data_IF_119685811191
#
_entry.id   IF_119685811191
#
_cell.length_a   1.000
_cell.length_b   1.000
_cell.length_c   1.000
_cell.angle_alpha   90.00
_cell.angle_beta   90.00
_cell.angle_gamma   90.00
#
_symmetry.space_group_name_H-M   'P 1'
#
loop_
_entity.id
_entity.type
_entity.pdbx_description
1 polymer ?
#
# COMPACT_ATOMS: atom_id res chain seq x y z
N UNK A 1 61.55 -18.74 -43.60
CA UNK A 1 60.99 -18.51 -45.06
C UNK A 1 59.68 -17.89 -45.12
N UNK A 2 59.73 -16.73 -46.15
CA UNK A 2 58.57 -16.06 -46.78
C UNK A 2 57.50 -15.29 -45.87
N UNK A 3 58.03 -14.00 -45.97
CA UNK A 3 57.49 -13.13 -46.85
C UNK A 3 56.20 -12.65 -46.68
N UNK A 4 56.08 -11.33 -46.32
CA UNK A 4 56.34 -9.70 -47.22
C UNK A 4 54.95 -9.89 -48.20
N UNK A 5 54.13 -8.68 -47.69
CA UNK A 5 53.60 -8.04 -48.56
C UNK A 5 52.69 -6.99 -47.90
N UNK A 6 53.46 -5.69 -47.87
CA UNK A 6 52.81 -4.31 -48.06
C UNK A 6 51.39 -3.65 -48.91
N UNK A 7 50.65 -2.91 -48.69
CA UNK A 7 49.54 -2.64 -49.59
C UNK A 7 48.88 -1.62 -48.29
N UNK A 8 49.51 -0.24 -48.82
CA UNK A 8 48.54 0.78 -48.12
C UNK A 8 47.76 1.55 -48.77
N UNK A 9 47.02 1.82 -48.22
CA UNK A 9 45.67 2.55 -48.68
C UNK A 9 45.63 3.93 -47.79
N UNK A 10 46.04 5.04 -48.50
CA UNK A 10 45.88 6.24 -47.71
C UNK A 10 44.21 6.15 -47.22
N UNK A 11 43.95 6.99 -46.59
CA UNK A 11 42.49 7.63 -46.08
C UNK A 11 42.23 8.05 -46.40
N UNK A 12 41.70 9.49 -47.31
CA UNK A 12 41.39 10.48 -47.70
C UNK A 12 40.94 11.43 -46.20
N UNK A 13 41.69 12.65 -46.26
CA UNK A 13 40.99 13.24 -44.88
C UNK A 13 40.17 13.59 -45.02
N UNK A 14 39.25 13.30 -43.66
CA UNK A 14 38.05 13.91 -43.33
C UNK A 14 38.69 15.73 -42.86
N UNK A 15 38.22 16.33 -43.19
CA UNK A 15 38.41 18.28 -43.09
C UNK A 15 36.99 17.62 -41.47
N UNK A 16 37.86 17.84 -40.95
CA UNK A 16 37.00 18.06 -39.36
C UNK A 16 36.43 19.38 -39.72
N UNK A 17 34.55 19.29 -40.29
CA UNK A 17 33.85 20.45 -40.32
C UNK A 17 33.62 20.64 -38.67
N UNK A 18 34.84 21.52 -38.13
CA UNK A 18 34.43 22.26 -36.65
C UNK A 18 32.52 22.27 -36.64
N UNK A 19 31.95 21.07 -35.49
CA UNK A 19 30.52 21.46 -35.60
C UNK A 19 30.45 22.57 -34.83
N UNK A 20 30.00 23.82 -36.06
CA UNK A 20 29.28 25.27 -35.27
C UNK A 20 28.48 24.96 -33.84
N UNK A 21 28.96 25.04 -32.74
CA UNK A 21 28.24 24.82 -32.02
C UNK A 21 27.08 26.13 -32.12
N UNK A 22 25.96 25.81 -32.04
CA UNK A 22 24.86 26.74 -32.04
C UNK A 22 25.34 27.62 -30.78
N UNK A 23 25.05 29.24 -31.02
CA UNK A 23 25.44 29.86 -29.96
C UNK A 23 24.64 29.90 -28.64
N UNK A 24 25.30 29.38 -27.57
CA UNK A 24 24.35 29.59 -26.54
C UNK A 24 23.86 30.32 -25.89
N UNK A 25 22.63 30.70 -25.85
CA UNK A 25 21.62 31.46 -25.76
C UNK A 25 22.20 32.30 -24.23
N UNK A 26 22.56 33.10 -24.01
CA UNK A 26 22.75 34.07 -23.03
C UNK A 26 22.02 34.08 -22.23
N UNK A 27 21.55 32.66 -21.06
CA UNK A 27 19.97 33.13 -20.67
C UNK A 27 20.33 33.61 -19.08
N UNK A 28 20.37 34.84 -19.15
CA UNK A 28 20.34 35.63 -17.81
C UNK A 28 18.50 35.28 -17.26
N UNK A 29 18.08 34.29 -17.70
CA UNK A 29 16.14 34.13 -17.21
C UNK A 29 16.29 33.68 -16.33
N UNK A 30 15.62 34.20 -15.19
CA UNK A 30 15.35 33.37 -14.09
C UNK A 30 15.15 32.22 -13.98
N UNK A 31 15.38 31.20 -13.69
CA UNK A 31 15.02 29.53 -13.68
C UNK A 31 13.89 29.11 -13.15
N UNK A 32 13.05 28.75 -14.15
CA UNK A 32 11.48 28.09 -13.89
C UNK A 32 11.93 26.88 -12.91
N UNK A 33 11.02 27.11 -11.30
CA UNK A 33 10.85 26.16 -10.91
C UNK A 33 10.08 25.48 -10.90
N UNK A 34 9.68 23.72 -11.02
CA UNK A 34 8.47 23.39 -11.25
C UNK A 34 7.65 22.97 -9.67
N UNK A 35 8.58 22.79 -9.09
CA UNK A 35 8.27 22.62 -7.95
C UNK A 35 8.76 23.64 -6.81
N UNK A 36 8.27 24.78 -6.42
CA UNK A 36 9.25 25.82 -5.51
C UNK A 36 9.96 25.10 -4.12
N UNK A 37 9.32 23.35 -3.49
CA UNK A 37 9.73 23.60 -2.89
C UNK A 37 11.15 22.39 -2.78
N UNK A 38 11.57 22.26 -4.13
CA UNK A 38 12.70 21.95 -4.98
C UNK A 38 14.50 23.26 -5.29
N UNK A 39 13.67 24.37 -5.55
CA UNK A 39 14.55 25.92 -4.71
C UNK A 39 15.43 25.10 -3.60
N UNK A 40 15.28 24.32 -2.77
CA UNK A 40 16.57 24.46 -1.67
C UNK A 40 17.25 23.12 -1.67
N UNK A 41 16.74 21.79 -2.74
CA UNK A 41 17.56 21.01 -3.44
C UNK A 41 18.25 21.84 -4.01
N UNK A 42 18.21 22.04 -5.44
CA UNK A 42 19.18 23.18 -6.01
C UNK A 42 20.13 23.85 -5.62
N UNK A 43 19.40 24.42 -4.21
CA UNK A 43 20.90 25.53 -3.71
C UNK A 43 21.71 24.55 -2.80
N UNK A 44 21.33 22.92 -2.95
CA UNK A 44 21.86 22.05 -1.78
C UNK A 44 22.32 22.20 -0.65
N UNK A 45 21.06 23.50 -0.17
CA UNK A 45 20.87 23.05 1.09
C UNK A 45 19.88 21.98 1.68
N UNK A 46 19.12 21.19 1.26
CA UNK A 46 18.87 20.00 1.21
C UNK A 46 18.78 18.86 0.27
N UNK A 47 18.86 17.63 0.96
CA UNK A 47 19.46 16.14 0.16
C UNK A 47 18.06 15.68 -0.29
N UNK A 48 16.74 16.28 0.19
CA UNK A 48 15.62 15.53 0.16
C UNK A 48 14.91 16.61 -1.27
N UNK A 49 14.41 15.93 -2.46
CA UNK A 49 13.62 16.71 -3.47
C UNK A 49 12.16 16.47 -2.24
N UNK A 50 11.37 17.34 -2.71
CA UNK A 50 9.83 17.53 -1.93
C UNK A 50 9.43 16.12 -3.02
N UNK A 51 9.52 14.75 -2.19
CA UNK A 51 9.23 13.61 -2.62
C UNK A 51 7.29 13.94 -2.43
N UNK A 52 6.46 13.45 -3.40
CA UNK A 52 5.05 12.84 -3.50
C UNK A 52 4.94 12.34 -2.02
N UNK A 53 5.66 11.06 -1.86
CA UNK A 53 5.20 10.14 -0.74
C UNK A 53 6.52 10.77 0.29
N UNK A 54 5.56 11.38 1.54
CA UNK A 54 6.43 11.10 3.03
C UNK A 54 6.74 9.59 3.67
N UNK A 55 7.86 9.51 3.87
CA UNK A 55 8.28 8.34 4.37
C UNK A 55 7.55 7.73 6.04
N UNK A 56 7.07 9.07 6.48
CA UNK A 56 5.76 8.59 7.90
C UNK A 56 5.07 7.70 7.49
N UNK A 57 4.30 8.02 6.29
CA UNK A 57 2.89 7.29 5.72
C UNK A 57 3.37 6.08 5.30
N UNK A 58 4.58 5.20 5.14
CA UNK A 58 5.05 4.30 4.74
C UNK A 58 5.30 3.25 6.13
N UNK A 59 5.63 3.87 6.83
CA UNK A 59 5.81 3.74 8.57
C UNK A 59 4.11 3.28 9.30
N UNK A 60 3.29 4.16 9.12
CA UNK A 60 2.02 4.63 9.37
C UNK A 60 1.36 2.70 8.60
N UNK A 61 1.24 2.94 6.78
CA UNK A 61 0.97 1.30 6.50
C UNK A 61 1.97 0.15 6.79
N UNK A 62 2.74 0.44 7.15
CA UNK A 62 3.46 -1.26 7.78
C UNK A 62 2.97 -0.71 9.40
N UNK A 63 3.18 0.17 10.07
CA UNK A 63 2.22 -0.41 11.34
C UNK A 63 0.96 -1.09 11.52
N UNK A 64 0.00 -0.27 10.57
CA UNK A 64 -1.28 -0.87 10.29
C UNK A 64 -1.42 -2.26 9.84
N UNK A 65 -0.40 -2.90 8.66
CA UNK A 65 -0.03 -4.04 7.99
C UNK A 65 0.17 -4.73 9.34
N UNK A 66 0.82 -4.63 9.99
CA UNK A 66 1.96 -5.75 11.00
C UNK A 66 0.65 -6.06 12.34
N UNK A 67 -0.14 -4.54 12.55
CA UNK A 67 -1.21 -4.84 13.56
C UNK A 67 -2.19 -5.57 13.03
N UNK A 68 -2.81 -5.24 12.09
CA UNK A 68 -3.95 -6.45 10.95
C UNK A 68 -3.28 -7.46 11.23
N UNK A 69 -2.31 -8.29 10.16
CA UNK A 69 -1.69 -9.20 10.66
C UNK A 69 -1.99 -9.94 12.15
N UNK A 70 -1.17 -9.45 12.90
CA UNK A 70 -1.40 -9.74 14.92
C UNK A 70 -2.80 -10.09 15.00
N UNK A 71 -3.93 -9.10 14.93
CA UNK A 71 -5.28 -9.41 15.01
C UNK A 71 -5.57 -10.37 14.12
N UNK A 72 -5.52 -11.00 12.48
CA UNK A 72 -5.76 -11.40 12.25
C UNK A 72 -5.73 -13.27 12.03
N UNK A 73 -4.40 -13.13 12.38
CA UNK A 73 -3.29 -14.49 12.51
C UNK A 73 -4.00 -14.80 13.89
N UNK A 74 -4.18 -13.62 14.94
CA UNK A 74 -3.99 -14.14 16.52
C UNK A 74 -5.49 -14.68 16.83
N UNK A 75 -7.02 -13.97 16.47
CA UNK A 75 -7.95 -14.19 16.86
C UNK A 75 -8.57 -15.22 15.67
N UNK A 76 -8.28 -14.98 14.24
CA UNK A 76 -8.59 -15.36 13.33
C UNK A 76 -8.88 -16.52 13.28
N UNK A 77 -7.31 -17.30 13.12
CA UNK A 77 -6.70 -18.40 12.44
C UNK A 77 -6.45 -19.32 13.95
N UNK A 78 -6.50 -18.91 14.97
CA UNK A 78 -6.45 -19.42 16.21
C UNK A 78 -7.48 -20.38 16.36
N UNK A 79 -8.74 -19.59 16.20
CA UNK A 79 -10.57 -19.71 15.83
C UNK A 79 -10.28 -20.85 15.09
N UNK A 80 -10.64 -20.66 13.87
CA UNK A 80 -10.48 -21.79 13.15
C UNK A 80 -9.72 -23.10 13.11
N UNK A 81 -8.43 -22.68 13.48
CA UNK A 81 -7.61 -24.16 14.20
C UNK A 81 -8.28 -24.76 15.46
N UNK A 82 -8.99 -24.13 16.18
CA UNK A 82 -10.00 -24.91 17.28
C UNK A 82 -11.15 -25.52 16.58
N UNK A 83 -11.73 -24.63 15.65
CA UNK A 83 -12.75 -25.48 15.34
C UNK A 83 -12.39 -26.85 14.67
N UNK A 84 -11.49 -26.43 13.77
CA UNK A 84 -11.16 -28.24 13.53
C UNK A 84 -10.60 -28.76 13.90
N UNK A 85 -10.23 -28.71 15.10
CA UNK A 85 -9.67 -29.83 16.04
C UNK A 85 -10.79 -30.55 16.81
N UNK A 86 -11.86 -29.46 17.34
CA UNK A 86 -12.96 -29.91 17.27
C UNK A 86 -13.83 -31.00 16.72
N UNK A 87 -13.97 -30.58 15.08
CA UNK A 87 -14.78 -31.80 14.24
C UNK A 87 -13.58 -33.23 14.48
N UNK A 88 -12.48 -32.54 14.71
CA UNK A 88 -11.68 -33.84 14.06
C UNK A 88 -11.45 -34.75 15.62
N UNK A 89 -11.62 -34.22 17.00
CA UNK A 89 -10.59 -34.53 17.86
C UNK A 89 -12.30 -34.59 19.18
N UNK A 90 -13.04 -33.65 18.62
CA UNK A 90 -14.14 -33.63 20.07
C UNK A 90 -14.91 -34.53 20.40
N UNK A 91 -14.75 -34.52 21.59
CA UNK A 91 -15.55 -35.72 22.68
C UNK A 91 -17.08 -34.68 22.99
N UNK A 92 -18.04 -35.83 22.82
CA UNK A 92 -19.79 -35.04 23.18
C UNK A 92 -19.70 -35.65 24.51
N UNK A 93 -20.26 -34.97 25.39
CA UNK A 93 -20.93 -34.82 26.29
C UNK A 93 -22.45 -34.51 26.98
N UNK A 94 -23.24 -35.21 27.96
CA UNK A 94 -24.09 -34.07 28.10
C UNK A 94 -23.90 -33.08 29.23
N UNK A 95 -24.30 -31.75 29.23
CA UNK A 95 -24.31 -30.25 29.82
C UNK A 95 -25.73 -30.03 30.20
N UNK A 96 -25.69 -29.04 31.10
CA UNK A 96 -26.73 -28.46 31.94
C UNK A 96 -26.66 -27.26 31.68
N UNK A 97 -27.71 -26.37 31.02
CA UNK A 97 -27.96 -25.16 31.40
C UNK A 97 -28.06 -24.42 32.59
N UNK A 98 -27.57 -23.44 32.98
CA UNK A 98 -27.16 -22.86 34.41
C UNK A 98 -27.82 -21.78 33.95
N UNK A 99 -27.48 -21.20 33.35
CA UNK A 99 -28.14 -19.25 32.90
C UNK A 99 -28.73 -19.18 31.52
N UNK A 100 -29.31 -18.52 31.10
CA UNK A 100 -29.88 -17.58 29.56
C UNK A 100 -30.11 -16.83 29.62
N UNK A 101 -29.70 -15.57 28.87
CA UNK A 101 -29.52 -13.90 28.57
C UNK A 101 -29.78 -14.04 26.88
N UNK A 102 -30.61 -12.39 27.12
CA UNK A 102 -31.19 -11.96 25.94
C UNK A 102 -30.59 -10.56 25.83
N UNK A 103 -29.51 -10.03 25.10
CA UNK A 103 -28.49 -9.10 25.00
C UNK A 103 -29.07 -8.21 23.53
N UNK A 104 -29.97 -7.40 23.50
CA UNK A 104 -30.81 -6.35 23.07
C UNK A 104 -29.31 -5.31 22.59
N UNK A 105 -29.31 -5.45 21.32
CA UNK A 105 -28.35 -4.35 21.22
C UNK A 105 -29.32 -3.30 19.81
N UNK A 106 -29.01 -2.42 18.80
CA UNK A 106 -29.43 -1.25 17.91
C UNK A 106 -30.15 -2.23 16.67
N UNK A 107 -29.78 -3.10 16.43
CA UNK A 107 -29.77 -3.81 15.01
C UNK A 107 -30.80 -4.97 15.17
N UNK A 108 -30.47 -5.82 16.41
CA UNK A 108 -30.26 -7.04 16.24
C UNK A 108 -30.25 -7.70 17.54
N UNK A 109 -31.19 -8.92 18.73
CA UNK A 109 -30.84 -9.13 19.89
C UNK A 109 -30.41 -10.35 19.84
N UNK A 110 -29.38 -10.36 20.83
CA UNK A 110 -28.52 -11.29 20.67
C UNK A 110 -28.64 -12.42 21.70
N UNK A 111 -28.96 -13.83 21.59
CA UNK A 111 -28.92 -15.26 22.26
C UNK A 111 -28.54 -15.90 22.99
N UNK A 112 -27.97 -15.98 24.33
CA UNK A 112 -26.58 -16.48 24.87
C UNK A 112 -27.19 -17.22 25.69
N UNK A 113 -26.41 -18.38 26.03
CA UNK A 113 -26.73 -19.70 26.51
C UNK A 113 -25.52 -20.27 27.74
N UNK A 114 -25.52 -20.13 29.14
CA UNK A 114 -24.67 -20.37 29.82
C UNK A 114 -25.04 -21.69 30.00
N UNK A 115 -23.89 -22.31 30.22
CA UNK A 115 -23.95 -24.25 30.60
C UNK A 115 -22.78 -24.39 31.38
N UNK A 116 -22.87 -25.74 31.97
CA UNK A 116 -21.74 -26.63 32.44
C UNK A 116 -21.82 -27.88 31.98
N UNK A 117 -20.54 -28.55 31.90
CA UNK A 117 -20.40 -29.80 31.95
C UNK A 117 -19.11 -30.37 32.64
N UNK A 118 -19.41 -32.09 32.42
CA UNK A 118 -17.85 -32.58 33.57
C UNK A 118 -17.12 -33.19 32.28
N UNK A 119 -15.89 -32.66 31.89
CA UNK A 119 -14.55 -33.25 31.11
C UNK A 119 -14.49 -34.61 31.66
N UNK A 120 -14.60 -35.52 30.87
CA UNK A 120 -14.28 -37.17 31.49
C UNK A 120 -12.99 -37.04 31.86
N UNK A 121 -12.04 -37.02 30.81
CA UNK A 121 -10.70 -37.09 30.93
C UNK A 121 -9.92 -36.46 32.61
N UNK A 122 -10.21 -35.18 33.17
CA UNK A 122 -9.69 -34.76 33.60
C UNK A 122 -11.03 -34.20 34.86
N UNK A 123 -11.95 -34.78 35.10
CA UNK A 123 -12.60 -35.10 35.97
C UNK A 123 -12.69 -33.45 36.65
N UNK A 124 -13.06 -32.45 35.60
CA UNK A 124 -12.75 -31.10 35.89
C UNK A 124 -14.47 -30.47 35.21
N UNK A 125 -15.46 -29.82 36.20
CA UNK A 125 -16.27 -29.02 36.02
C UNK A 125 -15.76 -27.90 35.14
N UNK A 126 -16.43 -27.42 34.01
CA UNK A 126 -16.09 -26.80 32.81
C UNK A 126 -17.93 -25.59 32.99
N UNK A 127 -17.39 -24.20 32.90
CA UNK A 127 -18.62 -23.66 32.84
C UNK A 127 -18.43 -22.46 31.62
N UNK A 128 -19.31 -22.58 30.28
CA UNK A 128 -19.36 -21.81 29.08
C UNK A 128 -20.53 -20.68 28.86
N UNK A 129 -20.43 -20.06 28.56
CA UNK A 129 -21.45 -18.84 27.78
C UNK A 129 -20.83 -19.24 26.31
N UNK A 130 -21.89 -19.28 25.74
CA UNK A 130 -22.08 -19.37 23.67
C UNK A 130 -23.30 -18.80 23.35
N UNK A 131 -23.06 -18.00 22.43
CA UNK A 131 -24.06 -17.26 21.65
C UNK A 131 -24.95 -18.45 20.72
N UNK A 132 -26.55 -18.28 20.90
CA UNK A 132 -26.82 -19.84 19.93
C UNK A 132 -28.00 -19.30 18.63
N UNK A 133 -28.44 -19.45 17.74
CA UNK A 133 -29.57 -18.95 17.65
C UNK A 133 -30.94 -18.89 18.29
N UNK A 134 -31.98 -18.24 17.69
CA UNK A 134 -32.87 -18.32 18.68
C UNK A 134 -34.07 -19.35 18.85
N UNK A 135 -33.52 -20.06 16.86
CA UNK A 135 -33.77 -21.11 17.58
C UNK A 135 -33.86 -22.89 18.71
N UNK A 136 -32.53 -22.43 18.49
CA UNK A 136 -31.79 -22.94 19.90
C UNK A 136 -32.10 -22.49 21.30
N UNK A 137 -32.20 -21.09 21.39
CA UNK A 137 -32.05 -20.49 22.51
C UNK A 137 -33.50 -20.88 22.95
N UNK A 138 -34.55 -20.77 22.09
CA UNK A 138 -36.12 -20.95 22.70
C UNK A 138 -36.12 -22.66 23.39
N UNK A 139 -35.48 -23.62 22.63
CA UNK A 139 -35.61 -24.80 23.38
C UNK A 139 -35.00 -24.82 24.70
N UNK A 140 -33.88 -24.73 24.68
CA UNK A 140 -32.67 -25.15 25.89
C UNK A 140 -32.46 -24.07 27.07
N UNK A 141 -33.45 -22.36 26.86
CA UNK A 141 -33.47 -21.47 27.84
C UNK A 141 -33.83 -21.74 29.19
N UNK A 142 -34.51 -22.53 29.46
CA UNK A 142 -34.87 -23.02 30.65
C UNK A 142 -33.73 -24.26 31.51
N UNK A 143 -33.32 -23.28 32.51
CA UNK A 143 -32.72 -23.77 33.66
C UNK A 143 -32.66 -24.90 34.05
N UNK A 144 -31.42 -25.78 34.07
CA UNK A 144 -31.26 -26.96 34.18
C UNK A 144 -31.77 -28.20 32.55
N UNK A 145 -31.71 -27.27 31.96
CA UNK A 145 -32.27 -28.12 30.32
C UNK A 145 -30.81 -29.05 30.02
N UNK A 146 -30.90 -30.43 29.38
CA UNK A 146 -30.21 -31.15 29.38
C UNK A 146 -29.35 -30.90 27.68
N UNK A 147 -28.20 -30.29 27.59
CA UNK A 147 -28.02 -30.28 26.44
C UNK A 147 -26.45 -31.06 25.78
N UNK A 148 -26.61 -31.47 24.54
CA UNK A 148 -25.23 -31.71 24.08
C UNK A 148 -24.10 -31.06 23.77
N UNK A 149 -22.76 -31.29 24.45
CA UNK A 149 -21.56 -30.16 24.21
C UNK A 149 -20.49 -30.89 24.04
N UNK A 150 -19.95 -30.52 22.67
CA UNK A 150 -19.06 -31.26 21.93
C UNK A 150 -17.76 -30.56 22.64
N UNK A 151 -16.56 -31.02 23.00
CA UNK A 151 -15.14 -30.11 23.42
C UNK A 151 -13.81 -30.88 23.28
N UNK A 152 -12.92 -30.00 23.51
CA UNK A 152 -11.46 -30.64 23.32
C UNK A 152 -11.13 -31.14 24.12
N UNK A 153 -10.82 -32.58 24.29
CA UNK A 153 -10.37 -32.99 25.65
C UNK A 153 -9.08 -32.73 26.42
N UNK A 154 -7.93 -32.65 25.46
CA UNK A 154 -7.16 -31.40 25.79
C UNK A 154 -7.10 -30.38 26.30
N UNK A 155 -8.03 -29.47 25.57
CA UNK A 155 -8.48 -28.33 26.20
C UNK A 155 -9.92 -28.21 26.56
N UNK A 156 -10.39 -28.18 27.61
CA UNK A 156 -12.39 -28.38 27.82
C UNK A 156 -12.27 -26.92 27.56
N UNK A 157 -11.96 -25.83 27.64
CA UNK A 157 -12.68 -24.84 27.71
C UNK A 157 -12.79 -24.15 25.95
N UNK A 158 -12.01 -24.97 24.85
CA UNK A 158 -12.90 -25.47 23.46
C UNK A 158 -13.71 -25.78 23.57
N UNK A 159 -15.09 -25.83 23.50
CA UNK A 159 -15.89 -26.57 23.45
C UNK A 159 -17.15 -25.89 22.77
N UNK A 160 -18.76 -26.57 22.20
CA UNK A 160 -19.36 -26.05 21.42
C UNK A 160 -20.79 -26.80 21.91
N UNK A 161 -22.01 -25.69 21.40
CA UNK A 161 -22.90 -26.84 21.45
C UNK A 161 -23.60 -27.43 20.45
N UNK A 162 -23.78 -28.74 20.57
CA UNK A 162 -24.11 -29.75 19.57
C UNK A 162 -25.78 -29.45 18.79
N UNK A 163 -25.66 -29.13 17.65
CA UNK A 163 -27.09 -29.13 17.00
C UNK A 163 -27.43 -27.17 16.33
N UNK A 164 -26.13 -26.63 16.98
CA UNK A 164 -26.22 -24.99 16.63
C UNK A 164 -25.63 -25.07 15.67
N UNK A 165 -26.10 -25.53 14.44
CA UNK A 165 -25.74 -24.93 13.24
C UNK A 165 -26.00 -23.29 12.65
N UNK A 166 -25.46 -22.54 13.38
CA UNK A 166 -25.06 -20.98 13.82
C UNK A 166 -23.64 -21.48 13.38
N UNK A 167 -22.77 -22.25 13.02
CA UNK A 167 -21.55 -22.08 12.40
C UNK A 167 -21.18 -20.74 12.00
N UNK A 168 -20.63 -19.86 12.71
CA UNK A 168 -20.34 -18.73 12.42
C UNK A 168 -20.21 -17.87 11.24
N UNK A 169 -21.14 -18.06 10.06
CA UNK A 169 -20.90 -17.63 8.80
C UNK A 169 -20.05 -16.61 8.65
N UNK A 170 -20.48 -16.09 9.95
CA UNK A 170 -20.13 -14.45 9.95
C UNK A 170 -18.54 -14.30 10.67
N UNK A 171 -18.25 -15.25 10.37
CA UNK A 171 -16.45 -15.57 11.58
C UNK A 171 -16.23 -16.01 10.00
N UNK A 172 -16.20 -17.07 9.33
CA UNK A 172 -15.94 -17.74 8.43
C UNK A 172 -15.31 -16.43 7.17
N UNK A 173 -16.94 -16.06 6.95
CA UNK A 173 -17.20 -15.00 5.84
C UNK A 173 -15.71 -13.59 6.21
N UNK A 174 -15.67 -13.06 8.11
CA UNK A 174 -14.96 -12.21 8.26
C UNK A 174 -13.85 -12.32 8.15
N UNK A 175 -13.01 -13.77 8.08
CA UNK A 175 -11.95 -13.92 7.88
C UNK A 175 -11.51 -14.29 6.62
N UNK A 176 -12.65 -14.35 5.65
CA UNK A 176 -12.32 -14.57 4.20
C UNK A 176 -12.40 -12.93 3.47
N UNK A 177 -13.10 -11.62 4.71
CA UNK A 177 -13.09 -10.84 3.79
C UNK A 177 -11.53 -9.98 4.88
N UNK A 178 -11.22 -9.90 5.61
CA UNK A 178 -10.29 -9.62 6.42
C UNK A 178 -9.15 -10.09 5.53
N UNK A 179 -8.60 -11.32 4.99
CA UNK A 179 -8.06 -11.94 4.10
C UNK A 179 -7.42 -11.01 2.88
N UNK A 180 -8.76 -10.74 2.25
CA UNK A 180 -8.40 -10.12 1.00
C UNK A 180 -8.00 -8.37 1.19
N UNK A 181 -8.76 -8.01 2.47
CA UNK A 181 -8.48 -6.54 3.15
C UNK A 181 -7.03 -6.33 3.15
N UNK A 182 -6.75 -7.33 3.81
CA UNK A 182 -4.94 -7.71 3.84
C UNK A 182 -4.09 -7.79 3.05
N UNK A 183 -4.56 -8.34 2.02
CA UNK A 183 -4.01 -8.55 0.54
C UNK A 183 -3.81 -7.07 -0.05
N UNK A 184 -4.92 -6.40 -0.55
CA UNK A 184 -5.14 -5.23 -0.98
C UNK A 184 -4.30 -4.41 -0.36
N UNK A 185 -4.24 -4.16 0.89
CA UNK A 185 -3.81 -2.91 1.74
C UNK A 185 -2.21 -3.46 1.44
N UNK A 186 -1.64 -4.78 1.57
CA UNK A 186 0.02 -4.98 1.00
C UNK A 186 0.58 -4.76 0.15
N UNK A 187 -0.75 -4.84 -1.25
CA UNK A 187 -0.40 -4.00 -2.63
C UNK A 187 -0.12 -3.12 -2.52
N UNK A 188 -0.56 -2.09 -1.98
CA UNK A 188 -1.14 -0.41 -1.99
C UNK A 188 0.42 -0.22 -1.04
N UNK A 189 0.50 -0.61 0.15
CA UNK A 189 2.06 -0.79 0.66
C UNK A 189 3.12 -0.86 0.10
N UNK A 190 3.15 -2.11 -0.79
CA UNK A 190 4.07 -2.52 -1.64
C UNK A 190 4.44 -1.25 -2.91
N UNK A 191 3.42 -0.81 -3.40
CA UNK A 191 3.02 0.08 -4.78
C UNK A 191 3.96 1.49 -4.05
N UNK A 192 3.60 1.52 -2.87
CA UNK A 192 3.85 2.87 -2.35
C UNK A 192 5.28 2.55 -1.92
N UNK A 193 5.69 2.06 -1.10
CA UNK A 193 7.08 1.39 -1.05
C UNK A 193 8.26 1.46 -1.99
N UNK A 194 7.69 0.76 -3.27
CA UNK A 194 8.34 0.41 -4.65
C UNK A 194 8.49 1.93 -5.12
N UNK A 195 7.71 3.00 -5.25
CA UNK A 195 7.25 4.16 -5.63
C UNK A 195 8.63 4.99 -5.12
N UNK A 196 8.49 5.04 -3.77
CA UNK A 196 9.73 5.68 -2.98
C UNK A 196 10.77 5.00 -3.32
N UNK A 197 11.27 3.79 -3.03
CA UNK A 197 12.49 3.10 -3.42
C UNK A 197 12.97 3.82 -5.21
N UNK A 198 12.19 3.93 -5.88
CA UNK A 198 12.47 4.35 -7.05
C UNK A 198 12.60 5.61 -7.14
N UNK A 199 11.79 6.30 -6.73
CA UNK A 199 12.40 7.62 -5.96
C UNK A 199 13.85 8.07 -4.97
N UNK A 200 14.21 7.49 -4.82
CA UNK A 200 15.31 7.39 -3.93
C UNK A 200 16.80 6.86 -4.87
N UNK A 201 16.37 5.93 -5.76
CA UNK A 201 17.14 5.68 -7.30
C UNK A 201 17.42 6.58 -7.71
N UNK A 202 16.46 7.58 -8.02
CA UNK A 202 16.84 8.89 -8.80
C UNK A 202 17.19 9.51 -8.80
N UNK A 203 17.53 10.27 -7.11
CA UNK A 203 18.03 10.94 -6.23
C UNK A 203 19.58 10.84 -6.31
N UNK A 204 19.98 9.23 -6.03
CA UNK A 204 20.93 9.12 -5.72
C UNK A 204 21.87 9.10 -6.99
N UNK A 205 21.23 8.52 -8.34
CA UNK A 205 22.14 8.10 -9.19
C UNK A 205 21.47 9.01 -10.64
N UNK A 206 20.67 10.34 -10.38
CA UNK A 206 20.40 11.41 -10.96
C UNK A 206 21.50 12.13 -11.28
N UNK A 207 21.52 12.68 -12.44
CA UNK A 207 22.29 13.80 -12.78
C UNK A 207 21.44 14.93 -13.57
N UNK A 208 21.49 16.27 -13.16
CA UNK A 208 20.99 17.40 -13.25
C UNK A 208 21.24 17.73 -14.56
N UNK A 209 20.31 17.43 -15.50
CA UNK A 209 20.23 18.35 -17.11
C UNK A 209 19.59 19.71 -17.09
N UNK A 210 20.18 20.49 -17.80
CA UNK A 210 18.83 21.64 -18.64
C UNK A 210 18.12 21.15 -19.51
N UNK A 211 16.85 21.59 -19.55
CA UNK A 211 15.65 21.44 -20.56
C UNK A 211 15.12 22.81 -20.85
N UNK A 212 14.08 23.07 -21.80
CA UNK A 212 13.67 24.27 -21.91
C UNK A 212 12.23 24.06 -21.94
N UNK A 213 11.19 24.76 -21.03
CA UNK A 213 9.60 25.06 -20.98
C UNK A 213 9.07 25.42 -22.65
N UNK A 214 8.49 24.51 -23.25
CA UNK A 214 7.93 24.71 -24.52
C UNK A 214 6.25 25.44 -24.70
N UNK A 215 5.77 24.72 -23.18
CA UNK A 215 4.35 25.62 -23.12
C UNK A 215 3.91 25.46 -21.36
N UNK A 216 3.58 26.43 -20.67
CA UNK A 216 2.44 26.40 -19.90
C UNK A 216 1.61 27.06 -19.63
N UNK A 217 0.46 26.12 -19.14
CA UNK A 217 -0.38 26.62 -19.09
C UNK A 217 -1.15 26.19 -18.02
N UNK A 218 -2.28 27.00 -17.30
CA UNK A 218 -2.92 27.29 -16.51
C UNK A 218 -4.33 26.30 -16.24
N UNK A 219 -5.04 25.56 -15.55
CA UNK A 219 -6.56 25.58 -15.69
C UNK A 219 -7.08 25.55 -13.88
N UNK A 220 -7.89 26.64 -13.86
CA UNK A 220 -8.76 26.08 -12.05
C UNK A 220 -9.75 25.06 -12.59
N UNK A 221 -10.05 24.25 -11.54
CA UNK A 221 -11.21 23.24 -11.38
C UNK A 221 -12.53 23.74 -10.78
N UNK A 222 -12.98 23.36 -10.57
CA UNK A 222 -14.56 23.12 -9.72
C UNK A 222 -14.60 23.46 -9.08
N UNK A 223 -13.18 23.33 -7.92
CA UNK A 223 -13.13 23.54 -6.48
C UNK A 223 -12.28 24.28 -6.20
N UNK A 224 -11.62 25.38 -7.35
CA UNK A 224 -11.01 26.28 -7.41
C UNK A 224 -9.17 26.13 -7.05
N UNK A 225 -9.29 24.68 -7.44
CA UNK A 225 -8.13 24.12 -7.37
C UNK A 225 -6.62 24.60 -8.63
N UNK A 226 -6.10 25.26 -8.71
CA UNK A 226 -4.99 25.85 -9.80
C UNK A 226 -4.26 24.54 -10.40
N UNK A 227 -4.67 23.57 -11.57
CA UNK A 227 -3.73 22.70 -12.36
C UNK A 227 -2.93 23.90 -12.67
N UNK A 228 -1.61 23.33 -13.04
CA UNK A 228 -0.52 23.75 -14.04
C UNK A 228 -0.10 22.63 -14.82
N UNK A 229 -0.31 22.55 -16.46
CA UNK A 229 -0.04 21.51 -17.49
C UNK A 229 1.65 22.59 -18.47
N UNK A 230 3.00 21.94 -17.79
CA UNK A 230 4.20 22.36 -17.99
C UNK A 230 4.46 21.17 -19.25
N UNK A 231 4.55 21.76 -20.43
CA UNK A 231 5.49 20.87 -21.75
C UNK A 231 6.74 21.52 -21.92
N UNK A 232 7.85 20.75 -21.55
CA UNK A 232 9.56 21.01 -21.79
C UNK A 232 9.55 19.62 -22.65
N UNK A 233 11.42 20.39 -23.05
CA UNK A 233 12.03 19.63 -24.04
C UNK A 233 13.38 19.27 -23.24
N UNK A 234 14.11 18.13 -23.54
CA UNK A 234 15.50 18.65 -22.99
C UNK A 234 16.00 17.47 -23.43
N UNK A 235 17.26 16.80 -23.46
CA UNK A 235 18.48 16.45 -24.54
C UNK A 235 18.94 15.53 -23.10
N UNK A 236 18.69 14.08 -23.61
CA UNK A 236 19.74 12.89 -22.38
C UNK A 236 21.16 13.27 -23.05
N UNK A 237 22.12 12.73 -22.06
CA UNK A 237 23.56 12.43 -22.41
C UNK A 237 24.06 12.03 -23.60
N UNK A 238 23.03 10.99 -24.22
CA UNK A 238 23.60 10.59 -25.41
C UNK A 238 22.80 11.16 -26.60
N UNK A 239 22.41 12.51 -26.01
CA UNK A 239 22.07 13.32 -27.26
C UNK A 239 20.72 13.42 -27.71
N UNK A 240 20.04 12.42 -27.41
CA UNK A 240 18.36 12.45 -28.13
C UNK A 240 17.53 12.91 -26.99
N UNK A 241 17.10 14.02 -28.35
CA UNK A 241 15.72 15.11 -27.34
C UNK A 241 14.77 14.06 -27.09
N UNK A 242 13.87 14.58 -25.82
CA UNK A 242 12.68 13.97 -25.24
C UNK A 242 11.87 15.15 -25.64
N UNK A 243 10.76 15.43 -25.50
CA UNK A 243 9.76 16.09 -25.14
C UNK A 243 8.60 15.80 -23.87
N UNK A 244 8.17 15.95 -23.11
CA UNK A 244 7.42 15.61 -22.33
C UNK A 244 6.30 17.01 -21.80
N UNK A 245 4.73 16.61 -21.26
CA UNK A 245 3.46 17.11 -20.48
C UNK A 245 3.62 16.09 -19.03
N UNK A 246 4.05 17.43 -18.04
CA UNK A 246 3.50 17.04 -16.63
C UNK A 246 2.71 17.82 -16.66
N UNK A 247 1.37 17.61 -15.97
CA UNK A 247 0.82 18.15 -15.04
C UNK A 247 0.67 18.18 -13.54
N UNK A 248 0.52 19.16 -12.56
CA UNK A 248 -0.20 19.05 -11.60
C UNK A 248 -0.89 20.09 -10.40
N UNK A 249 -1.44 19.88 -9.39
CA UNK A 249 -2.10 21.08 -8.75
C UNK A 249 -1.30 21.45 -8.15
N UNK A 250 -1.54 23.07 -7.83
CA UNK A 250 0.25 24.12 -7.90
C UNK A 250 -0.47 25.29 -7.45
N UNK A 251 -1.44 25.36 -6.78
CA UNK A 251 -2.13 26.13 -5.79
C UNK A 251 -1.06 27.51 -5.61
N UNK A 252 0.26 26.97 -4.89
CA UNK A 252 1.20 28.25 -4.70
C UNK A 252 1.23 29.19 -5.53
N UNK A 253 0.90 28.98 -7.15
CA UNK A 253 1.08 29.71 -8.35
C UNK A 253 0.29 30.62 -8.89
N UNK A 254 -1.54 30.49 -8.24
CA UNK A 254 -2.60 31.53 -8.61
C UNK A 254 -2.32 32.87 -8.84
N UNK A 255 -0.97 33.55 -7.86
CA UNK A 255 -0.89 34.39 -8.47
C UNK A 255 0.55 35.13 -8.78
N UNK A 256 1.34 34.15 -9.39
CA UNK A 256 2.59 33.84 -10.12
C UNK A 256 2.66 33.98 -11.23
N UNK A 257 3.50 34.48 -12.42
CA UNK A 257 3.48 34.65 -13.73
C UNK A 257 4.44 33.46 -14.21
N UNK A 258 3.34 32.09 -15.02
CA UNK A 258 3.49 31.03 -15.62
C UNK A 258 4.85 31.62 -16.52
N UNK A 259 5.76 29.98 -16.34
CA UNK A 259 6.96 30.15 -17.20
C UNK A 259 6.61 30.59 -18.92
N UNK A 260 7.30 31.38 -19.31
CA UNK A 260 7.07 31.84 -20.91
C UNK A 260 8.01 30.45 -21.94
N UNK A 261 7.58 30.27 -23.17
CA UNK A 261 8.39 29.09 -24.14
C UNK A 261 9.53 29.79 -23.94
N UNK A 262 11.23 28.83 -24.13
CA UNK A 262 12.18 29.51 -23.96
C UNK A 262 13.11 29.51 -22.64
N UNK A 263 12.26 29.24 -21.61
CA UNK A 263 12.93 29.79 -20.27
C UNK A 263 13.18 27.95 -19.92
N UNK A 264 15.05 28.06 -18.94
CA UNK A 264 15.11 27.42 -18.84
C UNK A 264 14.54 26.53 -17.66
N UNK A 265 14.31 25.24 -17.53
CA UNK A 265 14.11 24.08 -16.58
C UNK A 265 14.84 22.78 -16.07
N UNK A 266 15.34 22.75 -15.10
CA UNK A 266 16.08 21.71 -14.36
C UNK A 266 15.27 20.16 -14.13
N UNK A 267 16.13 19.77 -14.72
CA UNK A 267 15.42 18.06 -14.93
C UNK A 267 16.39 16.93 -13.75
N UNK A 268 16.08 16.65 -13.13
CA UNK A 268 17.06 14.97 -12.65
C UNK A 268 16.27 14.09 -13.84
N UNK A 269 17.62 13.87 -14.43
CA UNK A 269 17.08 12.33 -15.00
C UNK A 269 17.98 11.32 -14.63
N UNK A 270 17.93 10.55 -14.69
CA UNK A 270 18.64 8.67 -14.94
C UNK A 270 18.56 8.23 -15.79
N UNK A 271 17.55 7.97 -16.23
CA UNK A 271 17.41 7.37 -17.77
C UNK A 271 15.80 7.41 -18.33
N UNK A 272 16.36 7.40 -19.58
CA UNK A 272 14.79 7.72 -20.39
C UNK A 272 13.47 7.50 -20.25
N UNK A 273 13.43 6.11 -19.18
CA UNK A 273 12.05 5.99 -18.65
C UNK A 273 11.91 6.67 -17.23
N UNK A 274 12.94 7.19 -16.67
CA UNK A 274 12.41 7.89 -15.08
C UNK A 274 13.95 9.40 -15.29
N UNK A 275 12.96 9.95 -14.70
CA UNK A 275 13.71 11.49 -14.97
C UNK A 275 12.43 12.12 -14.38
N UNK A 276 12.69 13.58 -14.08
CA UNK A 276 11.87 14.49 -13.34
C UNK A 276 11.84 15.54 -13.63
N UNK A 277 10.74 16.65 -13.52
CA UNK A 277 11.01 18.22 -13.38
C UNK A 277 11.20 18.17 -12.45
N UNK A 278 12.04 19.05 -12.05
CA UNK A 278 12.67 20.14 -10.62
C UNK A 278 11.91 21.58 -10.08
#
# INVERSE_FOLDING_TARGET
>A
CGADRASGIAQPGELGAAAVRPPQPETTGEMFFFHPKNERFLAGKTKRIAATVNGWIIGVLLLVLVVGLFIFFGVGVVGLVNDIKLDQNGVETTGRVIDSEEREGDDSTSYYIEYEFRAVEKDRKVTAEKQVSWSNYSRWREKGSSVRVRYLPSNPSVNELVGDNTVDNNRTVGIIVGFIVLVVFGLITLAVFNSYLRSRELLRKGTLIKGEVLSCSSHEDSDDDLHITLRFRFFTPAGKEITKTESRMANEFKNTPLARPGNPVTILFLNEKRYRVL
#
